data_IF_686729056268
#
_entry.id   IF_686729056268
#
_cell.length_a   1.000
_cell.length_b   1.000
_cell.length_c   1.000
_cell.angle_alpha   90.00
_cell.angle_beta   90.00
_cell.angle_gamma   90.00
#
_symmetry.space_group_name_H-M   'P 1'
#
loop_
_entity.id
_entity.type
_entity.pdbx_description
1 polymer ?
#
# COMPACT_ATOMS: atom_id res chain seq x y z
N UNK A 1 19.57 5.78 3.14
CA UNK A 1 17.90 4.37 3.28
C UNK A 1 16.64 5.93 3.56
N UNK A 2 16.56 6.46 5.03
CA UNK A 2 15.56 7.12 5.47
C UNK A 2 15.00 8.14 4.45
N UNK A 3 16.00 8.93 3.94
CA UNK A 3 15.53 10.11 3.00
C UNK A 3 15.09 9.43 1.78
N UNK A 4 15.64 8.33 0.93
CA UNK A 4 14.97 8.15 -0.19
C UNK A 4 13.76 7.17 -0.03
N UNK A 5 13.39 6.49 1.11
CA UNK A 5 11.98 6.18 1.42
C UNK A 5 10.89 7.52 1.71
N UNK A 6 11.62 8.56 1.98
CA UNK A 6 10.51 9.32 2.79
C UNK A 6 10.25 9.95 0.90
N UNK A 7 11.47 10.01 0.31
CA UNK A 7 10.68 10.96 -1.13
C UNK A 7 9.96 9.87 -1.97
N UNK A 8 10.23 8.65 -1.41
CA UNK A 8 9.28 7.59 -2.31
C UNK A 8 7.90 7.83 -1.68
N UNK A 9 7.53 7.84 -0.99
CA UNK A 9 5.98 7.82 0.17
C UNK A 9 5.42 9.17 -0.26
N UNK A 10 6.48 10.23 -0.44
CA UNK A 10 5.85 11.33 -0.72
C UNK A 10 5.87 11.92 -2.60
N UNK A 11 6.50 10.87 -3.23
CA UNK A 11 5.87 10.38 -4.82
C UNK A 11 4.83 9.49 -4.94
N UNK A 12 4.67 8.90 -4.02
CA UNK A 12 3.65 7.51 -4.15
C UNK A 12 2.39 8.36 -3.59
N UNK A 13 2.25 9.54 -2.74
CA UNK A 13 1.01 9.99 -2.12
C UNK A 13 0.90 11.15 -3.58
N UNK A 14 2.12 11.82 -3.74
CA UNK A 14 1.37 12.45 -5.16
C UNK A 14 0.72 11.80 -6.59
N UNK A 15 1.26 10.82 -6.84
CA UNK A 15 0.99 10.13 -7.93
C UNK A 15 -0.38 9.98 -7.37
N UNK A 16 -0.78 9.43 -6.44
CA UNK A 16 -2.17 8.99 -5.66
C UNK A 16 -3.33 9.68 -5.80
N UNK A 17 -2.92 11.47 -5.85
CA UNK A 17 -3.35 12.15 -5.87
C UNK A 17 -3.93 12.65 -7.38
N UNK A 18 -2.75 12.55 -8.43
CA UNK A 18 -2.95 13.28 -9.70
C UNK A 18 -3.75 11.95 -10.41
N UNK A 19 -4.01 10.57 -10.04
CA UNK A 19 -4.13 9.76 -10.97
C UNK A 19 -5.80 9.72 -10.70
N UNK A 20 -6.44 10.08 -9.89
CA UNK A 20 -8.34 10.32 -9.57
C UNK A 20 -8.43 11.50 -10.69
N UNK A 21 -8.04 12.45 -10.57
CA UNK A 21 -8.30 13.62 -11.60
C UNK A 21 -8.27 13.07 -12.85
N UNK A 22 -7.26 12.68 -13.13
CA UNK A 22 -7.14 12.24 -14.60
C UNK A 22 -7.55 11.17 -14.93
N UNK A 23 -8.00 9.98 -14.13
CA UNK A 23 -8.86 9.34 -14.62
C UNK A 23 -10.43 9.85 -15.15
N UNK A 24 -10.65 10.85 -14.46
CA UNK A 24 -12.25 11.53 -14.21
C UNK A 24 -11.86 12.10 -16.00
N UNK A 25 -10.90 12.58 -16.22
CA UNK A 25 -10.84 13.16 -17.59
C UNK A 25 -10.31 12.27 -18.60
N UNK A 26 -9.66 11.35 -18.24
CA UNK A 26 -9.90 10.25 -19.82
C UNK A 26 -11.09 9.97 -19.89
N UNK A 27 -12.23 9.19 -18.57
CA UNK A 27 -13.46 9.30 -19.25
C UNK A 27 -14.35 9.98 -19.61
N UNK A 28 -14.10 11.30 -19.42
CA UNK A 28 -14.76 12.20 -20.37
C UNK A 28 -14.29 12.76 -21.31
N UNK A 29 -13.39 12.39 -21.82
CA UNK A 29 -12.45 12.37 -23.41
C UNK A 29 -11.36 13.88 -23.19
N UNK A 30 -11.44 14.42 -22.10
CA UNK A 30 -10.52 15.70 -21.82
C UNK A 30 -9.00 15.80 -21.42
N UNK A 31 -8.53 14.42 -21.55
CA UNK A 31 -7.27 14.34 -20.92
C UNK A 31 -6.46 13.97 -22.86
N UNK A 32 -5.48 14.65 -22.41
CA UNK A 32 -4.39 14.38 -23.45
C UNK A 32 -3.84 13.43 -23.94
N UNK A 33 -3.34 12.83 -25.11
CA UNK A 33 -2.39 11.21 -24.97
C UNK A 33 -1.08 11.84 -24.19
N UNK A 34 -0.81 12.59 -24.49
CA UNK A 34 0.83 13.06 -23.59
C UNK A 34 0.14 13.14 -21.97
N UNK A 35 -0.61 13.90 -21.57
CA UNK A 35 -1.04 13.43 -19.78
C UNK A 35 -1.23 12.24 -19.91
N UNK A 36 -1.41 11.18 -20.40
CA UNK A 36 -2.18 9.84 -19.91
C UNK A 36 -0.31 9.14 -20.26
N UNK A 37 0.21 9.88 -21.46
CA UNK A 37 1.62 9.03 -21.15
C UNK A 37 2.94 9.37 -20.27
N UNK A 38 2.61 10.61 -19.53
CA UNK A 38 3.69 11.21 -18.74
C UNK A 38 2.83 10.67 -17.81
N UNK A 39 1.86 10.39 -17.30
CA UNK A 39 1.20 9.32 -15.90
C UNK A 39 1.66 8.04 -16.26
N UNK A 40 1.35 6.62 -17.13
CA UNK A 40 2.04 5.96 -16.97
C UNK A 40 3.55 6.12 -16.97
N UNK A 41 4.35 7.01 -17.64
CA UNK A 41 5.57 7.27 -17.33
C UNK A 41 6.11 7.45 -15.81
N UNK A 42 5.06 7.94 -14.91
CA UNK A 42 5.42 8.20 -13.99
C UNK A 42 4.79 6.98 -12.74
N UNK A 43 4.34 6.18 -13.21
CA UNK A 43 4.00 5.15 -12.67
C UNK A 43 4.79 3.62 -12.74
N UNK A 44 5.44 3.37 -14.00
CA UNK A 44 6.41 2.51 -14.60
C UNK A 44 7.86 3.18 -13.94
N UNK A 45 8.25 4.50 -13.37
CA UNK A 45 9.25 4.84 -12.89
C UNK A 45 8.94 4.44 -11.18
N UNK A 46 7.64 5.08 -10.54
CA UNK A 46 7.41 4.56 -9.03
C UNK A 46 7.50 3.37 -8.45
N UNK A 47 6.78 2.16 -9.74
CA UNK A 47 6.92 0.27 -9.57
C UNK A 47 8.36 0.30 -9.73
N UNK A 48 9.04 0.63 -10.69
CA UNK A 48 10.32 0.03 -10.29
C UNK A 48 11.57 0.68 -9.29
N UNK A 49 11.05 1.42 -8.79
CA UNK A 49 11.69 1.47 -7.56
C UNK A 49 11.19 1.15 -6.13
N UNK A 50 9.67 1.04 -6.91
CA UNK A 50 9.03 0.04 -5.06
C UNK A 50 9.72 -1.27 -5.41
N UNK A 51 9.97 -1.93 -6.22
CA UNK A 51 10.65 -3.34 -6.76
C UNK A 51 11.56 -3.75 -6.40
N UNK A 52 12.62 -2.57 -6.37
CA UNK A 52 14.27 -2.61 -6.34
C UNK A 52 13.88 -2.34 -4.43
N UNK A 53 12.72 -1.34 -3.76
CA UNK A 53 12.96 -1.21 -2.39
C UNK A 53 12.47 -2.89 -1.78
N UNK A 54 11.49 -3.12 -2.16
CA UNK A 54 11.08 -4.72 -1.96
C UNK A 54 11.87 -5.90 -2.35
N UNK A 55 12.70 -5.82 -2.77
CA UNK A 55 14.13 -6.35 -3.20
C UNK A 55 15.25 -6.40 -1.90
N UNK A 56 15.60 -5.01 -1.90
CA UNK A 56 16.06 -4.59 -1.04
C UNK A 56 15.51 -4.77 0.56
N UNK A 57 14.60 -4.99 1.02
CA UNK A 57 13.93 -5.24 2.21
C UNK A 57 13.72 -6.44 3.16
N UNK A 58 14.61 -7.02 2.27
CA UNK A 58 14.24 -8.89 2.75
C UNK A 58 13.12 -9.44 2.79
N UNK A 59 13.16 -10.77 2.95
CA UNK A 59 11.28 -11.08 3.62
C UNK A 59 11.15 -10.68 4.61
N UNK A 60 9.56 -10.17 4.06
CA UNK A 60 8.60 -9.43 5.29
C UNK A 60 8.30 -11.00 5.95
N UNK A 61 9.01 -10.55 7.36
CA UNK A 61 8.51 -11.78 8.19
C UNK A 61 6.73 -11.32 8.21
N UNK A 62 6.41 -12.75 7.65
CA UNK A 62 4.93 -12.85 8.11
C UNK A 62 4.40 -12.66 9.14
N UNK A 63 4.15 -11.41 9.78
CA UNK A 63 3.85 -11.07 11.07
C UNK A 63 2.62 -12.35 11.73
N UNK A 64 2.68 -12.75 12.54
CA UNK A 64 2.16 -13.71 13.57
C UNK A 64 1.47 -12.86 14.24
N UNK A 65 -0.20 -13.61 13.76
CA UNK A 65 -1.34 -13.21 14.51
C UNK A 65 -1.73 -13.77 16.06
N UNK A 66 -0.63 -13.56 16.92
CA UNK A 66 -0.95 -14.02 18.06
C UNK A 66 -2.34 -13.81 18.44
N UNK A 67 -3.34 -15.18 17.77
CA UNK A 67 -4.22 -15.18 18.73
C UNK A 67 -4.19 -15.68 20.05
N UNK A 68 -4.27 -14.47 21.09
CA UNK A 68 -4.59 -14.78 22.64
C UNK A 68 -5.31 -16.09 22.63
N UNK A 69 -5.18 -16.87 22.84
CA UNK A 69 -5.83 -17.94 23.03
C UNK A 69 -5.46 -18.72 24.55
N UNK A 70 -5.33 -17.81 25.49
CA UNK A 70 -5.24 -17.82 26.86
C UNK A 70 -6.09 -17.32 27.76
N UNK A 71 -7.58 -16.82 26.85
CA UNK A 71 -8.90 -16.91 28.16
C UNK A 71 -9.12 -18.26 28.32
N UNK A 72 -8.38 -19.10 29.60
CA UNK A 72 -8.44 -19.99 30.15
C UNK A 72 -10.59 -19.64 30.30
N UNK A 73 -11.17 -20.14 29.69
CA UNK A 73 -12.77 -20.44 29.95
C UNK A 73 -12.86 -21.89 30.44
N UNK A 74 -11.72 -22.19 31.68
CA UNK A 74 -11.69 -23.25 32.65
C UNK A 74 -13.66 -23.32 33.05
N UNK A 75 -13.76 -24.62 32.56
CA UNK A 75 -14.89 -25.37 32.86
C UNK A 75 -15.23 -25.64 34.77
N UNK A 76 -16.53 -25.52 34.72
CA UNK A 76 -16.71 -26.36 36.64
C UNK A 76 -17.31 -24.54 36.79
N UNK A 77 -18.16 -24.34 36.95
CA UNK A 77 -18.90 -24.37 38.76
C UNK A 77 -20.36 -24.80 37.81
N UNK A 78 -20.39 -25.83 38.05
CA UNK A 78 -21.97 -26.71 39.00
C UNK A 78 -22.26 -26.34 40.16
N UNK A 79 -23.30 -26.24 40.50
CA UNK A 79 -23.79 -26.28 41.72
C UNK A 79 -24.30 -24.59 42.15
N UNK A 80 -25.59 -24.41 42.73
CA UNK A 80 -26.47 -23.41 43.24
C UNK A 80 -27.46 -22.42 42.47
N UNK A 81 -28.27 -22.80 42.58
CA UNK A 81 -29.13 -23.47 43.78
C UNK A 81 -30.77 -23.77 42.44
#
# INVERSE_FOLDING_TARGET
MIRADRELLAEMARVNNDVAPLAMRIMDGSATPDEQRDMAGRLVELAQRLGRRAEGAGDIVEGHVVADQDSKLSTIQRLER
#
